data_IF_841088769085
#
_entry.id   IF_841088769085
#
_cell.length_a   1.000
_cell.length_b   1.000
_cell.length_c   1.000
_cell.angle_alpha   90.00
_cell.angle_beta   90.00
_cell.angle_gamma   90.00
#
_symmetry.space_group_name_H-M   'P 1'
#
loop_
_entity.id
_entity.type
_entity.pdbx_description
1 polymer ?
#
# COMPACT_ATOMS: atom_id res chain seq x y z
N UNK A 1 20.88 7.55 6.01
CA UNK A 1 21.45 6.40 4.34
C UNK A 1 20.90 5.32 4.90
N UNK A 2 20.04 4.86 4.47
CA UNK A 2 19.31 3.44 4.36
C UNK A 2 19.88 3.13 3.39
N UNK A 3 20.17 1.43 3.01
CA UNK A 3 21.32 0.68 2.26
C UNK A 3 19.53 0.56 1.20
N UNK A 4 18.54 -0.13 1.29
CA UNK A 4 17.08 0.40 0.41
C UNK A 4 16.40 1.39 1.59
N UNK A 5 15.19 1.87 0.28
CA UNK A 5 14.13 2.32 0.67
C UNK A 5 12.75 1.84 -0.21
N UNK A 6 11.41 1.63 0.38
CA UNK A 6 10.30 1.25 -0.24
C UNK A 6 9.36 2.73 -0.18
N UNK A 7 9.14 3.01 -1.18
CA UNK A 7 8.21 4.20 -2.22
C UNK A 7 6.94 3.71 -2.23
N UNK A 8 5.81 3.98 -1.37
CA UNK A 8 4.39 2.82 -1.64
C UNK A 8 3.80 3.97 -2.68
N UNK A 9 4.03 5.55 -2.90
CA UNK A 9 2.99 6.29 -3.47
C UNK A 9 3.77 7.91 -3.15
N UNK A 10 3.10 8.70 -3.76
CA UNK A 10 3.43 9.93 -3.75
C UNK A 10 2.30 10.95 -4.02
N UNK A 11 1.51 11.24 -2.91
CA UNK A 11 0.33 12.31 -2.96
C UNK A 11 -0.01 13.40 -2.56
N UNK A 12 -0.20 14.36 -2.78
CA UNK A 12 -0.16 15.68 -2.06
C UNK A 12 -0.91 15.98 -0.84
N UNK A 13 -0.07 15.32 0.46
CA UNK A 13 -0.52 15.40 1.55
C UNK A 13 0.24 16.89 2.20
N UNK A 14 -0.37 16.93 3.66
CA UNK A 14 0.68 17.97 4.29
C UNK A 14 0.40 19.50 3.81
N UNK A 15 -0.76 19.90 2.95
CA UNK A 15 -0.48 21.14 2.28
C UNK A 15 -0.29 22.40 3.73
N UNK A 16 0.01 22.21 4.23
CA UNK A 16 0.42 22.86 5.04
C UNK A 16 2.09 23.21 5.42
N UNK A 17 2.95 22.32 4.58
CA UNK A 17 4.01 22.01 4.70
C UNK A 17 4.80 22.44 3.12
N UNK A 18 4.09 21.59 2.22
CA UNK A 18 4.05 21.20 0.61
C UNK A 18 3.35 22.16 -0.08
N UNK A 19 3.99 22.71 -0.97
CA UNK A 19 3.20 23.71 -1.78
C UNK A 19 2.42 22.87 -2.72
N UNK A 20 2.94 22.11 -3.33
CA UNK A 20 2.25 21.01 -4.37
C UNK A 20 2.50 19.89 -4.68
N UNK A 21 2.19 18.77 -5.28
CA UNK A 21 2.58 17.62 -5.48
C UNK A 21 4.01 17.33 -6.11
N UNK A 22 4.58 18.40 -6.97
CA UNK A 22 6.21 18.54 -7.22
C UNK A 22 7.01 18.51 -6.17
N UNK A 23 6.02 19.26 -5.19
CA UNK A 23 7.45 19.94 -3.86
C UNK A 23 7.47 18.62 -3.05
N UNK A 24 6.10 17.70 -2.89
CA UNK A 24 6.48 16.67 -2.30
C UNK A 24 7.22 15.24 -2.99
N UNK A 25 7.05 15.35 -4.58
CA UNK A 25 8.22 14.72 -5.00
C UNK A 25 9.37 15.03 -4.94
N UNK A 26 9.50 16.13 -4.95
CA UNK A 26 11.46 16.70 -4.65
C UNK A 26 12.05 16.17 -3.23
N UNK A 27 10.90 16.09 -2.54
CA UNK A 27 11.55 15.26 -1.12
C UNK A 27 11.39 14.03 -1.07
N UNK A 28 10.68 13.03 -1.91
CA UNK A 28 11.19 11.97 -2.26
C UNK A 28 12.16 11.58 -3.20
N UNK A 29 12.49 12.34 -3.50
CA UNK A 29 13.94 12.18 -4.94
C UNK A 29 14.96 12.84 -3.90
N UNK A 30 14.99 13.63 -2.78
CA UNK A 30 16.20 14.08 -2.35
C UNK A 30 16.28 12.80 -1.15
N UNK A 31 15.34 12.40 -0.70
CA UNK A 31 15.29 11.17 0.35
C UNK A 31 16.16 9.78 -0.14
N UNK A 32 16.01 9.74 -1.68
CA UNK A 32 15.75 8.53 -2.29
C UNK A 32 17.98 8.94 -2.83
N UNK A 33 17.95 9.96 -2.90
CA UNK A 33 19.44 10.50 -3.22
C UNK A 33 20.19 10.09 -1.87
N UNK A 34 19.46 9.62 -0.85
CA UNK A 34 20.42 9.42 0.07
C UNK A 34 20.48 7.86 0.62
N UNK A 35 19.73 6.93 -0.44
CA UNK A 35 19.83 5.96 0.28
C UNK A 35 21.09 5.27 -0.81
N UNK A 36 21.32 3.80 -0.68
CA UNK A 36 22.54 3.46 -1.18
C UNK A 36 23.14 2.49 -2.07
N UNK A 37 22.28 1.58 -1.86
CA UNK A 37 21.67 -0.17 -2.66
C UNK A 37 20.85 -0.03 -4.06
N UNK A 38 19.49 0.73 -3.68
CA UNK A 38 17.93 0.84 -4.36
C UNK A 38 16.96 1.40 -3.58
N UNK A 39 15.75 2.08 -4.62
CA UNK A 39 14.79 1.88 -4.58
C UNK A 39 13.76 0.64 -4.50
N UNK A 40 12.59 0.31 -4.23
CA UNK A 40 11.85 -0.69 -4.21
C UNK A 40 10.23 0.62 -4.22
N UNK A 41 10.13 0.94 -5.39
CA UNK A 41 8.93 1.73 -6.03
C UNK A 41 7.99 1.10 -6.57
N UNK A 42 6.54 1.87 -6.68
CA UNK A 42 5.19 1.39 -6.69
C UNK A 42 5.12 1.54 -7.90
N UNK A 43 4.73 0.61 -8.80
CA UNK A 43 4.97 1.29 -10.53
C UNK A 43 3.50 1.94 -11.08
N UNK A 44 2.70 1.79 -10.28
CA UNK A 44 1.36 2.37 -11.16
C UNK A 44 1.30 3.81 -10.32
N UNK A 45 1.97 4.01 -9.96
CA UNK A 45 2.38 5.82 -9.01
C UNK A 45 3.46 5.85 -10.18
N UNK A 46 2.97 7.66 -10.96
CA UNK A 46 3.38 8.34 -11.91
C UNK A 46 4.11 8.94 -11.29
N UNK A 47 4.29 9.27 -10.42
CA UNK A 47 5.45 10.22 -9.65
C UNK A 47 6.48 9.63 -9.58
N UNK A 48 6.12 8.18 -8.88
CA UNK A 48 7.30 7.38 -8.52
C UNK A 48 8.18 6.84 -9.87
N UNK A 49 7.49 6.70 -10.82
CA UNK A 49 7.87 6.59 -12.52
C UNK A 49 9.00 7.11 -12.67
N UNK A 50 9.00 8.36 -12.27
CA UNK A 50 9.78 9.73 -12.57
C UNK A 50 10.77 10.40 -11.99
N UNK A 51 11.47 9.26 -10.79
CA UNK A 51 11.87 9.99 -9.91
C UNK A 51 13.48 10.30 -10.66
N UNK A 52 14.37 11.21 -10.04
CA UNK A 52 15.72 11.59 -10.59
C UNK A 52 16.42 11.11 -9.59
N UNK A 53 17.10 10.31 -9.24
CA UNK A 53 17.90 9.14 -8.07
C UNK A 53 19.24 8.80 -8.69
N UNK A 54 20.00 8.83 -7.80
CA UNK A 54 21.58 7.81 -8.48
C UNK A 54 21.51 6.26 -8.31
N UNK A 55 20.60 5.36 -8.25
CA UNK A 55 20.71 4.03 -7.34
C UNK A 55 19.49 3.49 -8.30
N UNK A 56 19.84 2.21 -8.42
CA UNK A 56 18.85 1.32 -9.12
C UNK A 56 17.35 1.63 -8.44
N UNK A 57 16.45 1.62 -9.38
CA UNK A 57 15.06 1.93 -9.33
C UNK A 57 14.23 0.33 -9.54
N UNK A 58 13.54 -0.53 -8.39
CA UNK A 58 13.09 -1.28 -9.00
C UNK A 58 11.16 -1.19 -8.82
N UNK A 59 10.79 -1.54 -10.10
CA UNK A 59 9.66 -1.41 -9.56
C UNK A 59 8.30 -2.49 -9.24
N UNK A 60 7.69 -2.01 -8.35
CA UNK A 60 6.39 -3.23 -7.73
C UNK A 60 5.25 -3.12 -8.27
N UNK A 61 4.39 -3.94 -8.19
CA UNK A 61 3.12 -3.77 -8.72
C UNK A 61 2.29 -5.01 -9.24
N UNK A 62 1.29 -4.70 -10.00
CA UNK A 62 0.79 -5.45 -11.17
C UNK A 62 1.14 -5.93 -13.08
N UNK A 63 1.62 -4.56 -12.99
CA UNK A 63 1.96 -4.35 -14.41
C UNK A 63 2.82 -4.98 -15.09
N UNK A 64 2.54 -5.17 -16.12
CA UNK A 64 3.35 -6.11 -16.97
C UNK A 64 4.95 -5.88 -16.90
N UNK A 65 5.12 -4.72 -17.07
CA UNK A 65 6.54 -3.60 -17.28
C UNK A 65 7.14 -3.07 -15.42
N UNK A 66 6.23 -4.02 -14.56
CA UNK A 66 6.81 -4.13 -13.21
C UNK A 66 8.25 -5.13 -12.74
N UNK A 67 9.12 -4.41 -12.38
CA UNK A 67 10.58 -5.86 -12.13
C UNK A 67 9.36 -6.72 -11.23
N UNK A 68 8.95 -6.42 -10.43
CA UNK A 68 8.44 -7.39 -9.34
C UNK A 68 6.79 -7.21 -9.26
N UNK A 69 6.36 -8.37 -9.43
CA UNK A 69 4.71 -8.64 -9.80
C UNK A 69 4.09 -9.02 -9.10
N UNK A 70 2.94 -8.76 -8.57
CA UNK A 70 2.11 -9.59 -8.10
C UNK A 70 1.08 -9.88 -9.16
N UNK A 71 0.44 -11.64 -9.55
CA UNK A 71 -0.03 -12.16 -10.25
C UNK A 71 -1.32 -12.77 -9.83
N UNK A 72 -2.20 -13.65 -10.38
CA UNK A 72 -2.82 -14.53 -10.09
C UNK A 72 -3.82 -13.88 -8.60
N UNK A 73 -4.12 -13.19 -8.45
CA UNK A 73 -4.73 -12.39 -7.18
C UNK A 73 -5.77 -12.66 -6.52
N UNK A 74 -5.75 -13.71 -5.98
CA UNK A 74 -7.65 -13.79 -4.97
C UNK A 74 -7.29 -13.26 -3.93
N UNK A 75 -8.98 -12.88 -3.38
CA UNK A 75 -9.26 -11.89 -2.31
C UNK A 75 -10.42 -12.71 -1.84
N UNK A 76 -10.61 -13.30 -1.06
CA UNK A 76 -11.14 -13.61 -0.11
C UNK A 76 -11.52 -13.10 1.34
N UNK A 77 -12.73 -13.84 2.19
CA UNK A 77 -13.10 -13.23 3.54
C UNK A 77 -11.45 -13.10 4.44
N UNK A 78 -10.84 -14.43 4.24
CA UNK A 78 -9.75 -14.86 4.84
C UNK A 78 -8.91 -14.72 4.78
N UNK A 79 -8.61 -13.64 3.57
CA UNK A 79 -7.30 -13.14 3.38
C UNK A 79 -6.74 -12.47 1.66
N UNK A 80 -5.61 -12.55 1.23
CA UNK A 80 -5.49 -12.84 -0.04
C UNK A 80 -4.34 -14.01 -0.70
N UNK A 81 -4.68 -14.19 -1.24
CA UNK A 81 -3.63 -14.76 -1.92
C UNK A 81 -2.97 -14.68 -3.52
N UNK A 82 -1.44 -14.19 -3.56
CA UNK A 82 -0.81 -14.10 -4.95
C UNK A 82 0.33 -14.75 -5.37
N UNK A 83 0.71 -14.78 -6.28
CA UNK A 83 1.46 -15.31 -7.51
C UNK A 83 2.65 -13.80 -7.34
N UNK A 84 3.83 -13.93 -6.40
CA UNK A 84 4.90 -13.16 -6.15
C UNK A 84 6.03 -13.32 -7.38
N UNK A 85 6.52 -12.13 -8.54
CA UNK A 85 7.52 -12.82 -9.47
C UNK A 85 8.73 -11.99 -9.44
N UNK A 86 9.51 -11.90 -9.77
CA UNK A 86 10.70 -11.00 -10.09
C UNK A 86 10.94 -11.63 -11.72
N UNK A 87 10.34 -9.90 -12.54
CA UNK A 87 10.33 -10.22 -13.72
C UNK A 87 9.58 -11.51 -14.60
N UNK A 88 10.14 -12.26 -14.84
CA UNK A 88 9.19 -13.78 -15.70
C UNK A 88 9.36 -15.21 -14.65
N UNK A 89 10.13 -14.47 -13.54
CA UNK A 89 10.83 -15.97 -12.53
C UNK A 89 9.69 -15.99 -11.55
N UNK A 90 8.79 -17.02 -11.13
CA UNK A 90 7.98 -16.81 -9.84
C UNK A 90 8.38 -17.19 -8.91
N UNK A 91 8.22 -16.72 -7.97
CA UNK A 91 9.25 -16.46 -6.75
C UNK A 91 8.50 -17.33 -5.58
N UNK A 92 7.34 -17.69 -5.64
CA UNK A 92 6.17 -18.45 -5.02
C UNK A 92 4.75 -17.65 -5.18
N UNK A 93 4.06 -19.14 -4.18
CA UNK A 93 2.86 -17.87 -4.42
C UNK A 93 2.15 -17.75 -2.82
N UNK A 94 2.03 -16.33 -1.90
CA UNK A 94 2.33 -15.66 -0.89
C UNK A 94 0.55 -15.84 -0.30
N UNK A 95 0.57 -16.07 0.96
CA UNK A 95 -0.38 -16.20 1.10
C UNK A 95 -0.59 -15.01 2.36
N UNK A 96 -1.18 -13.82 2.43
CA UNK A 96 -1.53 -12.59 3.75
C UNK A 96 -2.72 -13.03 4.09
N UNK A 97 -2.96 -12.32 5.35
CA UNK A 97 -4.45 -12.50 6.03
C UNK A 97 -4.52 -11.25 6.88
N UNK A 98 -4.96 -10.55 5.52
CA UNK A 98 -5.10 -9.03 4.93
C UNK A 98 -5.63 -8.38 3.85
N UNK A 99 -5.98 -7.45 4.34
CA UNK A 99 -7.48 -7.24 3.17
C UNK A 99 -7.38 -5.97 2.33
N UNK A 100 -7.74 -5.89 0.80
CA UNK A 100 -7.67 -4.94 -0.23
C UNK A 100 -6.50 -5.43 -0.72
N UNK A 101 -6.49 -4.66 -1.92
CA UNK A 101 -5.38 -4.44 -2.77
C UNK A 101 -4.33 -4.16 -2.44
N UNK A 102 -4.33 -2.91 -1.59
CA UNK A 102 -3.39 -2.54 -1.00
C UNK A 102 -1.99 -2.96 -0.26
N UNK A 103 -2.99 -4.63 0.61
CA UNK A 103 -1.86 -4.94 1.44
C UNK A 103 -1.60 -6.29 0.25
N UNK A 104 -1.90 -6.45 -0.99
CA UNK A 104 -1.28 -7.25 -1.54
C UNK A 104 0.34 -6.56 -2.20
N UNK A 105 -0.20 -5.34 -2.52
CA UNK A 105 0.92 -4.48 -2.42
C UNK A 105 2.20 -3.98 -1.83
N UNK A 106 1.50 -4.09 -0.51
CA UNK A 106 2.83 -3.52 0.51
C UNK A 106 3.14 -4.91 0.75
N UNK A 107 3.06 -6.14 0.53
CA UNK A 107 3.60 -7.75 1.05
C UNK A 107 4.27 -7.34 -0.05
N UNK A 108 4.15 -7.50 -1.07
CA UNK A 108 5.27 -7.37 -2.61
C UNK A 108 6.13 -6.83 -2.73
N UNK A 109 6.12 -5.53 -2.06
CA UNK A 109 7.17 -4.86 -1.68
C UNK A 109 8.46 -5.38 -0.67
N UNK A 110 7.50 -6.02 0.43
CA UNK A 110 8.62 -6.58 0.90
C UNK A 110 8.68 -7.68 0.86
N UNK A 111 8.40 -8.80 0.28
CA UNK A 111 8.77 -9.63 -0.97
C UNK A 111 10.17 -9.44 -1.75
N UNK A 112 9.66 -8.22 -2.52
CA UNK A 112 10.81 -8.05 -3.35
C UNK A 112 12.44 -7.73 -2.64
N UNK A 113 12.68 -6.79 -1.04
CA UNK A 113 13.51 -6.25 -0.67
C UNK A 113 13.75 -7.74 -0.13
N UNK A 114 13.05 -8.30 0.72
CA UNK A 114 13.62 -10.14 1.85
C UNK A 114 14.62 -11.01 0.21
N UNK A 115 13.56 -10.92 -0.92
CA UNK A 115 14.35 -12.07 -1.59
C UNK A 115 15.55 -11.15 -2.08
N UNK A 116 15.61 -10.25 -1.92
CA UNK A 116 17.24 -9.55 -2.83
C UNK A 116 18.34 -9.13 -1.91
N UNK A 117 17.77 -9.32 -0.39
CA UNK A 117 18.75 -9.78 0.64
C UNK A 117 18.69 -11.56 0.66
N UNK A 118 18.60 -11.56 -0.25
CA UNK A 118 18.47 -13.22 -0.33
C UNK A 118 18.21 -13.97 1.09
N UNK A 119 17.11 -13.50 1.63
CA UNK A 119 16.51 -14.18 2.93
C UNK A 119 15.62 -15.58 2.13
N UNK A 120 15.64 -16.50 2.78
CA UNK A 120 14.97 -17.59 2.52
C UNK A 120 13.51 -17.42 2.12
N UNK A 121 13.03 -17.90 0.97
CA UNK A 121 11.40 -17.55 0.23
C UNK A 121 10.41 -18.42 1.22
N UNK A 122 11.02 -19.65 1.73
CA UNK A 122 10.15 -20.34 2.59
C UNK A 122 9.55 -19.47 3.64
N UNK A 123 10.48 -19.05 4.03
CA UNK A 123 10.72 -18.27 5.83
C UNK A 123 9.98 -17.01 5.17
N UNK A 124 9.98 -16.03 4.46
CA UNK A 124 9.28 -15.44 3.98
C UNK A 124 7.89 -15.43 3.69
N UNK A 125 7.22 -16.88 3.07
CA UNK A 125 5.96 -17.14 2.63
C UNK A 125 5.63 -17.07 4.30
N UNK A 126 6.10 -17.98 4.80
CA UNK A 126 5.51 -18.37 6.19
C UNK A 126 5.53 -16.84 7.33
N UNK A 127 6.28 -16.00 7.66
CA UNK A 127 5.95 -14.94 8.06
C UNK A 127 4.90 -14.33 7.49
N UNK A 128 5.21 -13.92 6.27
CA UNK A 128 3.83 -13.44 5.80
C UNK A 128 2.53 -13.94 6.06
N UNK A 129 2.23 -15.16 5.93
CA UNK A 129 1.12 -15.53 6.40
C UNK A 129 0.78 -15.97 8.16
N UNK A 130 1.77 -15.66 8.93
CA UNK A 130 1.40 -15.63 10.17
C UNK A 130 1.61 -14.20 10.79
N UNK A 131 1.34 -12.65 9.90
CA UNK A 131 1.59 -11.60 9.94
C UNK A 131 -0.20 -11.04 10.15
N UNK A 132 -0.52 -10.40 11.67
CA UNK A 132 -1.74 -9.99 12.03
C UNK A 132 -1.88 -8.79 12.07
N UNK A 133 -0.78 -7.65 11.45
CA UNK A 133 -1.43 -6.80 11.20
C UNK A 133 -0.52 -5.68 12.44
N UNK A 134 -0.88 -4.58 12.14
CA UNK A 134 -0.29 -3.24 13.51
C UNK A 134 -1.77 -2.46 13.58
N UNK A 135 -1.46 -2.37 15.08
CA UNK A 135 -2.58 -1.82 15.28
C UNK A 135 -2.98 -0.32 14.57
N UNK A 136 -4.03 0.28 14.46
CA UNK A 136 -4.95 0.95 14.12
C UNK A 136 -4.80 1.07 12.85
N UNK A 137 -4.41 0.11 11.71
CA UNK A 137 -4.45 -0.11 10.47
C UNK A 137 -5.48 -1.40 10.32
N UNK A 138 -6.92 -1.23 9.84
CA UNK A 138 -8.21 -2.24 9.74
C UNK A 138 -8.35 -2.61 11.49
N UNK A 139 -8.43 -1.81 12.58
CA UNK A 139 -8.31 -2.85 13.57
C UNK A 139 -9.85 -3.19 14.06
N UNK A 140 -10.11 -4.00 13.89
CA UNK A 140 -11.53 -4.58 14.16
C UNK A 140 -12.14 -4.71 15.97
N UNK A 141 -12.89 -4.34 16.07
CA UNK A 141 -13.58 -4.97 17.55
C UNK A 141 -15.26 -5.10 17.37
N UNK A 142 -15.68 -6.52 17.99
CA UNK A 142 -16.64 -6.40 17.20
C UNK A 142 -17.46 -6.66 19.46
N UNK A 143 -18.37 -5.40 18.60
CA UNK A 143 -20.04 -4.63 19.60
C UNK A 143 -20.80 -5.17 19.05
N UNK A 144 -21.26 -6.30 20.15
CA UNK A 144 -22.99 -6.72 19.81
C UNK A 144 -22.67 -7.78 18.51
N UNK A 145 -23.82 -6.99 17.28
CA UNK A 145 -24.30 -7.54 16.40
C UNK A 145 -23.17 -6.73 15.51
N UNK A 146 -22.67 -5.44 15.35
CA UNK A 146 -21.72 -4.92 14.72
C UNK A 146 -20.31 -5.19 14.85
N UNK A 147 -19.51 -5.22 13.61
CA UNK A 147 -18.07 -5.27 13.60
C UNK A 147 -17.82 -4.11 13.07
N UNK A 148 -17.06 -3.29 14.03
CA UNK A 148 -16.40 -1.67 13.94
C UNK A 148 -15.06 -2.20 13.20
N UNK A 149 -14.61 -1.12 12.02
CA UNK A 149 -13.23 -1.30 11.97
C UNK A 149 -12.69 -0.03 12.84
N UNK A 150 -11.75 0.08 13.01
CA UNK A 150 -10.79 1.71 13.33
C UNK A 150 -9.98 1.71 12.28
N UNK A 151 -9.42 2.65 11.57
CA UNK A 151 -8.70 3.07 10.73
C UNK A 151 -8.24 4.53 10.48
N UNK A 152 -6.73 4.70 10.46
CA UNK A 152 -6.40 5.92 10.26
C UNK A 152 -6.45 6.83 9.35
N UNK A 153 -7.38 6.25 8.24
CA UNK A 153 -7.06 6.88 6.88
C UNK A 153 -7.81 8.23 7.04
N UNK A 154 -6.92 8.78 6.28
CA UNK A 154 -7.11 10.48 6.39
C UNK A 154 -7.04 11.23 4.84
N UNK A 155 -6.42 10.01 3.93
CA UNK A 155 -6.57 10.67 2.54
C UNK A 155 -7.40 10.10 1.81
N UNK A 156 -7.84 10.06 0.69
CA UNK A 156 -9.28 9.43 0.03
C UNK A 156 -8.63 8.53 -0.36
N UNK A 157 -7.56 8.22 -1.18
CA UNK A 157 -6.81 6.65 -1.48
C UNK A 157 -7.13 6.06 -0.25
N UNK A 158 -6.55 6.34 1.04
CA UNK A 158 -6.53 5.26 1.97
C UNK A 158 -8.12 4.86 2.66
N UNK A 159 -8.67 6.04 2.43
CA UNK A 159 -10.34 5.67 2.32
C UNK A 159 -10.41 4.59 1.59
N UNK A 160 -10.44 4.82 0.52
CA UNK A 160 -10.78 4.24 -0.63
C UNK A 160 -10.29 2.58 -0.67
N UNK A 161 -9.10 2.67 -0.20
CA UNK A 161 -8.29 1.92 0.40
C UNK A 161 -9.01 0.48 1.47
N UNK A 162 -9.25 1.36 2.27
CA UNK A 162 -10.27 0.84 3.86
C UNK A 162 -11.33 0.47 3.65
N UNK A 163 -12.38 1.03 2.24
CA UNK A 163 -13.46 0.22 1.92
C UNK A 163 -13.21 -0.90 0.75
N UNK A 164 -12.45 -0.94 0.43
CA UNK A 164 -12.14 -1.79 -0.46
C UNK A 164 -11.83 -3.34 0.47
N UNK A 165 -10.82 -3.13 1.59
CA UNK A 165 -10.62 -4.22 2.43
C UNK A 165 -11.90 -4.50 3.28
N UNK A 166 -13.15 -3.70 3.71
CA UNK A 166 -13.89 -3.98 4.59
C UNK A 166 -14.96 -4.58 3.29
N UNK A 167 -15.09 -4.49 2.46
CA UNK A 167 -15.77 -5.14 1.23
C UNK A 167 -15.83 -6.82 0.96
N UNK A 168 -14.32 -6.72 0.94
CA UNK A 168 -13.53 -8.12 1.08
C UNK A 168 -14.16 -9.02 2.40
N UNK A 169 -13.43 -8.15 3.33
CA UNK A 169 -13.58 -9.50 4.37
C UNK A 169 -15.30 -9.04 4.70
N UNK A 170 -16.47 -8.52 4.39
CA UNK A 170 -17.68 -8.50 4.92
C UNK A 170 -18.60 -8.44 3.77
N UNK A 171 -18.40 -9.34 2.40
CA UNK A 171 -18.71 -9.02 1.37
C UNK A 171 -21.08 -9.04 1.22
N UNK A 172 -21.29 -9.28 2.16
CA UNK A 172 -22.42 -9.95 2.56
C UNK A 172 -23.24 -8.97 3.88
N UNK A 173 -22.60 -7.91 4.35
CA UNK A 173 -22.75 -6.87 5.62
C UNK A 173 -23.02 -5.67 4.76
N UNK A 174 -24.04 -5.01 5.17
CA UNK A 174 -23.76 -3.51 5.05
C UNK A 174 -22.54 -2.67 5.56
N UNK A 175 -22.37 -1.85 4.84
CA UNK A 175 -20.87 -0.89 5.35
C UNK A 175 -21.19 0.54 5.68
N UNK A 176 -21.23 0.74 6.47
CA UNK A 176 -21.71 2.25 7.25
C UNK A 176 -20.50 2.79 7.70
N UNK A 177 -19.87 3.95 6.82
CA UNK A 177 -18.79 4.87 6.86
C UNK A 177 -18.87 5.75 7.73
N UNK A 178 -18.33 6.25 9.00
CA UNK A 178 -18.26 7.32 9.91
C UNK A 178 -17.37 8.10 9.34
N UNK A 179 -16.79 9.25 8.95
CA UNK A 179 -15.80 9.87 8.72
C UNK A 179 -15.59 11.24 9.11
N UNK A 180 -14.28 11.32 10.11
CA UNK A 180 -14.15 12.29 10.65
C UNK A 180 -12.66 13.33 9.79
N UNK A 181 -13.20 13.77 9.16
CA UNK A 181 -12.45 14.83 8.12
C UNK A 181 -11.44 15.63 9.10
N UNK A 182 -10.04 14.90 8.97
CA UNK A 182 -8.70 15.82 9.54
C UNK A 182 -7.66 17.16 9.07
N UNK A 183 -8.78 18.22 9.89
CA UNK A 183 -8.21 19.73 9.06
C UNK A 183 -9.09 20.29 7.96
N UNK A 184 -9.40 21.57 8.48
CA UNK A 184 -9.80 22.50 7.58
C UNK A 184 -9.39 22.31 5.99
N UNK A 185 -7.82 22.72 6.00
CA UNK A 185 -7.03 22.76 5.04
C UNK A 185 -6.71 21.47 3.60
N UNK A 186 -7.03 20.60 4.51
CA UNK A 186 -6.85 19.16 3.64
C UNK A 186 -8.30 19.46 3.54
N UNK A 187 -9.64 19.54 4.27
CA UNK A 187 -10.59 18.86 3.51
C UNK A 187 -11.20 20.02 2.31
N UNK A 188 -10.48 21.54 2.00
CA UNK A 188 -10.98 22.12 1.10
C UNK A 188 -9.92 21.75 0.35
N UNK A 189 -9.04 21.39 0.38
CA UNK A 189 -8.06 20.73 -1.18
C UNK A 189 -8.52 19.57 -1.69
N UNK A 190 -8.94 18.64 -1.01
CA UNK A 190 -9.69 16.82 -1.61
C UNK A 190 -11.49 17.45 -1.56
N UNK A 191 -11.93 18.33 -1.07
CA UNK A 191 -13.50 17.78 -1.31
C UNK A 191 -14.05 16.78 -2.12
N UNK A 192 -14.11 17.07 -3.33
CA UNK A 192 -14.33 16.79 -4.19
C UNK A 192 -14.20 14.94 -4.31
N UNK A 193 -12.70 14.77 -4.14
CA UNK A 193 -11.96 13.49 -4.00
C UNK A 193 -12.59 12.37 -2.68
N UNK A 194 -12.89 12.79 -1.32
CA UNK A 194 -13.36 12.88 -0.40
C UNK A 194 -14.66 12.34 -0.93
N UNK A 195 -15.69 12.90 -1.19
CA UNK A 195 -17.24 12.50 -1.73
C UNK A 195 -17.28 12.09 -2.69
N UNK A 196 -15.85 11.59 -3.39
CA UNK A 196 -15.76 10.51 -4.76
C UNK A 196 -15.41 8.67 -3.85
N UNK A 197 -14.36 9.32 -2.60
CA UNK A 197 -14.05 8.25 -1.96
C UNK A 197 -15.84 7.18 -0.86
N UNK A 198 -16.17 8.02 -0.32
CA UNK A 198 -17.29 7.69 0.49
C UNK A 198 -18.05 7.20 0.03
N UNK A 199 -18.99 7.53 -0.97
CA UNK A 199 -20.10 6.58 -1.78
C UNK A 199 -19.63 5.64 -2.59
N UNK A 200 -18.23 4.99 -2.10
CA UNK A 200 -18.03 4.02 -3.27
C UNK A 200 -18.67 2.53 -2.65
#
# INVERSE_FOLDING_TARGET
HPDYAIMTNVDFDHPDYFKDLADVKDSFETYGRHVRKGLFARGEDKSLRDLNVDVPVYYYGTAPDDDFRAANIVRTPDGSTYDAHDKDQKLGTFTIHLYGEHSVLNSLAVVAVAYMEKIDLEKIMAELANFSGVKRRFAEEDIADLNVIDDYAHHPSEITATIDAARQKFPQKELVVVFQPHTYSRLAAYLTEFGQSLIR
#
